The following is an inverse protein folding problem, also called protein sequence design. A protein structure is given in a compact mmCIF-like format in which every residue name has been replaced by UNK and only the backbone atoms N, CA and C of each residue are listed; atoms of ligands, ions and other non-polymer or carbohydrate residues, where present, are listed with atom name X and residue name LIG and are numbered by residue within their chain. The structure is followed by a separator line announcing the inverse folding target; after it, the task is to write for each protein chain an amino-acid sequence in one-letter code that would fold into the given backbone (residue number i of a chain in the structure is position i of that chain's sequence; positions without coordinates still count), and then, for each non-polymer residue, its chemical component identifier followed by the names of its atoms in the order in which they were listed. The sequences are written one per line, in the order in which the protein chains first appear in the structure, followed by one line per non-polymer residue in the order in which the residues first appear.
data_IF_102292365426
#
_entry.id   IF_102292365426
#
_cell.length_a   1.000
_cell.length_b   1.000
_cell.length_c   1.000
_cell.angle_alpha   90.00
_cell.angle_beta   90.00
_cell.angle_gamma   90.00
#
_symmetry.space_group_name_H-M   'P 1'
#
loop_
_entity.id
_entity.type
_entity.pdbx_description
1 polymer ?
#
# COMPACT_ATOMS: atom_id res chain seq x y z
N UNK A 1 5.20 10.07 18.86
CA UNK A 1 5.05 9.19 17.48
C UNK A 1 4.97 7.41 17.92
N UNK A 2 5.80 6.67 18.51
CA UNK A 2 6.21 5.44 19.19
C UNK A 2 5.04 5.15 19.69
N UNK A 3 4.86 6.14 20.84
CA UNK A 3 3.14 6.03 21.67
C UNK A 3 2.02 6.12 20.89
N UNK A 4 2.13 6.81 19.61
CA UNK A 4 0.92 6.75 18.89
C UNK A 4 0.77 5.57 18.29
N UNK A 5 1.97 4.60 17.34
CA UNK A 5 2.10 3.47 16.70
C UNK A 5 1.24 2.40 18.25
N UNK A 6 1.84 2.34 19.20
CA UNK A 6 1.44 1.31 20.36
C UNK A 6 -0.03 1.52 20.80
N UNK A 7 -0.52 2.97 20.61
CA UNK A 7 -1.93 2.96 20.68
C UNK A 7 -3.01 2.70 19.20
N UNK A 8 -2.48 2.72 18.55
CA UNK A 8 -3.03 2.33 17.32
C UNK A 8 -2.80 0.87 17.37
N UNK A 9 -1.48 -0.05 17.88
CA UNK A 9 -1.46 -1.83 17.41
C UNK A 9 -2.70 -2.38 18.60
N UNK A 10 -3.00 -1.53 19.91
CA UNK A 10 -3.64 -1.80 21.01
C UNK A 10 -5.43 -1.66 20.67
N UNK A 11 -5.73 -0.78 19.17
CA UNK A 11 -6.81 -0.95 18.07
C UNK A 11 -6.90 -1.62 17.20
N UNK A 12 -6.08 -2.59 16.80
CA UNK A 12 -6.18 -3.51 15.36
C UNK A 12 -7.48 -4.77 16.29
N UNK A 13 -7.42 -4.35 17.46
CA UNK A 13 -8.72 -5.76 17.70
C UNK A 13 -10.23 -5.19 17.78
N UNK A 14 -10.01 -3.83 17.56
CA UNK A 14 -11.44 -3.09 17.19
C UNK A 14 -12.23 -3.90 16.31
N UNK A 15 -13.46 -4.22 16.04
CA UNK A 15 -14.48 -5.32 14.89
C UNK A 15 -14.44 -4.36 14.18
N UNK A 16 -14.26 -3.14 13.75
CA UNK A 16 -14.69 -2.34 12.44
C UNK A 16 -13.26 -2.09 11.91
N UNK A 17 -12.37 -2.12 12.10
CA UNK A 17 -10.71 -2.28 11.83
C UNK A 17 -10.19 -3.77 11.42
N UNK A 18 -10.94 -4.37 12.24
CA UNK A 18 -10.73 -6.24 11.83
C UNK A 18 -11.71 -6.59 10.64
N UNK A 19 -12.79 -6.00 10.81
CA UNK A 19 -14.13 -5.85 9.42
C UNK A 19 -13.14 -5.75 8.37
N UNK A 20 -12.66 -4.62 8.18
CA UNK A 20 -11.83 -3.71 7.26
C UNK A 20 -10.79 -4.19 6.77
N UNK A 21 -9.85 -4.73 7.57
CA UNK A 21 -8.61 -6.10 7.40
C UNK A 21 -8.83 -6.77 6.72
N UNK A 22 -9.77 -7.56 7.00
CA UNK A 22 -10.70 -8.91 6.65
C UNK A 22 -10.52 -8.82 5.12
N UNK A 23 -11.59 -7.85 5.05
CA UNK A 23 -12.70 -7.55 3.58
C UNK A 23 -11.09 -6.82 2.57
N UNK A 24 -10.41 -5.82 2.87
CA UNK A 24 -8.99 -5.84 2.45
C UNK A 24 -8.49 -6.80 1.91
N UNK A 25 -8.36 -7.92 2.68
CA UNK A 25 -7.33 -9.06 2.70
C UNK A 25 -8.07 -10.13 1.70
N UNK A 26 -9.49 -9.93 1.62
CA UNK A 26 -10.14 -11.28 1.28
C UNK A 26 -9.95 -10.89 -0.26
N UNK A 27 -10.69 -9.05 -0.51
CA UNK A 27 -10.47 -8.74 -1.99
C UNK A 27 -8.84 -8.72 -2.37
N UNK A 28 -8.37 -8.16 -1.43
CA UNK A 28 -6.57 -8.63 -1.96
C UNK A 28 -6.24 -9.95 -3.11
N UNK A 29 -6.87 -11.10 -2.22
CA UNK A 29 -6.37 -12.53 -2.65
C UNK A 29 -7.59 -13.16 -3.77
N UNK A 30 -8.39 -12.63 -3.66
CA UNK A 30 -9.49 -12.44 -4.50
C UNK A 30 -8.96 -12.15 -5.78
N UNK A 31 -8.55 -10.48 -6.23
CA UNK A 31 -7.48 -10.18 -7.03
C UNK A 31 -6.72 -11.11 -7.63
N UNK A 32 -5.71 -11.43 -6.86
CA UNK A 32 -4.22 -12.04 -7.08
C UNK A 32 -4.90 -13.52 -8.00
N UNK A 33 -5.86 -14.23 -7.37
CA UNK A 33 -6.45 -15.48 -8.15
C UNK A 33 -6.97 -14.97 -9.05
N UNK A 34 -7.78 -13.82 -9.24
CA UNK A 34 -8.24 -13.47 -10.49
C UNK A 34 -6.69 -13.19 -11.45
N UNK A 35 -6.06 -12.54 -11.14
CA UNK A 35 -4.49 -12.08 -11.89
C UNK A 35 -3.80 -13.60 -12.57
N UNK A 36 -3.36 -14.37 -11.55
CA UNK A 36 -2.95 -15.60 -11.65
C UNK A 36 -3.34 -16.53 -12.72
N UNK A 37 -4.74 -16.37 -12.32
CA UNK A 37 -5.35 -17.55 -13.52
C UNK A 37 -5.77 -16.45 -14.91
N UNK A 38 -5.87 -15.78 -14.66
CA UNK A 38 -5.77 -14.47 -16.27
C UNK A 38 -4.36 -14.78 -16.99
N UNK A 39 -3.49 -14.22 -16.18
CA UNK A 39 -1.97 -14.86 -16.83
C UNK A 39 -1.94 -15.91 -16.93
N UNK A 40 -2.15 -17.19 -16.45
CA UNK A 40 -1.98 -18.60 -16.79
C UNK A 40 -2.53 -18.82 -18.43
N UNK A 41 -3.38 -18.15 -18.06
CA UNK A 41 -4.27 -18.44 -19.66
C UNK A 41 -4.24 -17.85 -20.72
N UNK A 42 -3.85 -16.41 -20.92
CA UNK A 42 -2.87 -15.64 -21.34
C UNK A 42 -1.75 -16.27 -22.18
N UNK A 43 -0.50 -16.70 -21.04
CA UNK A 43 0.40 -17.25 -21.39
C UNK A 43 0.10 -18.61 -21.99
N UNK A 44 -0.87 -19.69 -21.84
CA UNK A 44 -1.26 -20.88 -22.32
C UNK A 44 -1.70 -20.32 -24.16
N UNK A 45 -2.94 -19.55 -24.02
CA UNK A 45 -3.14 -18.82 -25.45
C UNK A 45 -1.87 -18.05 -26.10
N UNK A 46 -0.92 -17.74 -25.74
CA UNK A 46 0.41 -16.80 -26.81
C UNK A 46 1.36 -17.89 -27.21
N UNK A 47 1.11 -19.28 -25.99
CA UNK A 47 1.90 -20.86 -26.35
C UNK A 47 0.86 -21.36 -27.52
N UNK A 48 0.09 -21.54 -27.50
CA UNK A 48 -1.26 -21.99 -28.75
C UNK A 48 -1.10 -21.31 -29.95
N UNK A 49 -0.72 -19.95 -30.14
CA UNK A 49 -0.62 -19.06 -31.44
C UNK A 49 0.86 -19.38 -31.95
N UNK A 50 1.69 -19.68 -31.48
CA UNK A 50 2.53 -20.20 -31.56
C UNK A 50 2.92 -21.43 -31.60
N UNK A 51 2.19 -22.62 -31.30
CA UNK A 51 2.34 -23.80 -31.22
C UNK A 51 3.01 -24.50 -32.74
N UNK A 52 2.49 -24.00 -33.76
CA UNK A 52 2.42 -25.14 -35.37
C UNK A 52 4.06 -24.43 -35.42
N UNK A 53 4.45 -23.30 -35.22
CA UNK A 53 5.93 -22.84 -35.34
C UNK A 53 6.75 -23.76 -34.07
N UNK A 54 5.97 -23.82 -32.87
CA UNK A 54 7.44 -24.36 -31.87
C UNK A 54 7.36 -25.78 -32.39
N UNK A 55 6.67 -26.77 -32.92
CA UNK A 55 6.20 -27.94 -33.48
C UNK A 55 6.95 -27.74 -34.78
N UNK A 56 6.84 -27.03 -35.34
CA UNK A 56 8.33 -26.48 -36.65
C UNK A 56 9.73 -27.25 -36.80
N UNK A 57 9.76 -26.40 -35.28
CA UNK A 57 11.46 -25.99 -35.11
C UNK A 57 12.05 -27.66 -33.99
N UNK A 58 11.01 -27.49 -32.91
CA UNK A 58 10.88 -28.37 -31.79
C UNK A 58 10.57 -29.61 -31.97
N UNK A 59 9.63 -30.06 -33.04
CA UNK A 59 9.30 -31.35 -33.33
C UNK A 59 9.36 -31.99 -31.85
N UNK A 60 9.45 -33.08 -31.50
CA UNK A 60 8.95 -33.82 -30.41
C UNK A 60 9.33 -33.24 -28.94
N UNK A 61 10.41 -32.45 -29.30
CA UNK A 61 10.47 -31.20 -27.96
C UNK A 61 9.53 -30.07 -27.55
N UNK A 62 8.17 -30.04 -28.16
CA UNK A 62 8.02 -29.13 -28.18
C UNK A 62 6.87 -28.64 -26.90
N UNK A 63 6.45 -30.34 -26.87
CA UNK A 63 5.40 -30.61 -25.76
C UNK A 63 6.72 -30.22 -24.02
N UNK A 64 7.82 -30.61 -24.47
CA UNK A 64 8.90 -29.82 -23.10
C UNK A 64 8.81 -28.89 -22.87
N UNK A 65 8.99 -28.15 -23.78
CA UNK A 65 9.31 -26.62 -24.06
C UNK A 65 8.24 -26.09 -23.67
N UNK A 66 6.84 -26.36 -24.11
CA UNK A 66 5.23 -25.82 -23.18
C UNK A 66 5.61 -26.01 -21.75
N UNK A 67 5.62 -27.08 -21.07
CA UNK A 67 5.63 -27.48 -19.76
C UNK A 67 7.08 -26.86 -19.19
N UNK A 68 8.28 -26.44 -19.51
CA UNK A 68 9.22 -25.47 -19.03
C UNK A 68 8.82 -24.25 -19.58
N UNK A 69 8.25 -24.21 -19.73
CA UNK A 69 7.59 -22.45 -20.71
C UNK A 69 6.13 -21.74 -19.53
N UNK A 70 5.24 -22.78 -19.48
CA UNK A 70 4.21 -22.79 -18.07
C UNK A 70 4.59 -22.60 -16.71
N UNK A 71 5.54 -23.85 -16.26
CA UNK A 71 6.45 -23.99 -15.63
C UNK A 71 7.36 -22.58 -14.48
N UNK A 72 8.14 -21.64 -15.51
CA UNK A 72 8.76 -20.59 -15.69
C UNK A 72 7.68 -19.39 -15.70
N UNK A 73 6.47 -19.39 -16.55
CA UNK A 73 5.51 -18.53 -16.66
C UNK A 73 4.88 -18.42 -15.58
N UNK A 74 4.36 -19.80 -14.85
CA UNK A 74 3.42 -19.25 -13.80
C UNK A 74 4.35 -18.93 -12.99
N UNK A 75 5.59 -19.47 -12.77
CA UNK A 75 6.80 -18.57 -11.52
C UNK A 75 6.98 -17.71 -11.36
N UNK A 76 6.78 -16.98 -12.70
CA UNK A 76 7.03 -15.52 -13.21
C UNK A 76 5.67 -14.61 -12.58
N UNK A 77 4.11 -15.37 -12.75
CA UNK A 77 3.41 -14.76 -12.45
C UNK A 77 3.23 -14.45 -10.92
N UNK A 78 3.68 -15.73 -10.34
CA UNK A 78 3.75 -15.74 -8.78
C UNK A 78 4.60 -14.89 -8.23
N UNK A 79 5.63 -14.33 -8.30
CA UNK A 79 6.45 -13.82 -8.01
C UNK A 79 6.08 -12.00 -8.18
N UNK A 80 5.51 -11.28 -9.96
CA UNK A 80 4.61 -10.78 -9.84
C UNK A 80 4.03 -10.70 -8.81
N UNK A 81 2.95 -11.20 -8.37
CA UNK A 81 1.73 -10.85 -7.96
C UNK A 81 1.86 -10.68 -6.50
N UNK A 82 2.76 -11.73 -5.95
CA UNK A 82 3.71 -11.69 -4.42
C UNK A 82 4.19 -9.67 -4.17
N UNK A 83 4.67 -9.23 -5.54
CA UNK A 83 5.49 -8.08 -5.09
C UNK A 83 4.41 -7.01 -5.55
N UNK A 84 3.12 -7.32 -5.94
CA UNK A 84 2.24 -6.52 -5.90
C UNK A 84 1.38 -6.52 -5.00
N UNK A 85 1.57 -7.83 -4.12
CA UNK A 85 0.14 -7.98 -3.31
C UNK A 85 0.25 -6.70 -2.12
N UNK A 86 1.18 -6.02 -1.52
CA UNK A 86 1.22 -4.99 -0.64
C UNK A 86 0.46 -3.95 -1.57
N UNK A 87 0.82 -3.11 -2.38
CA UNK A 87 0.30 -1.81 -2.99
C UNK A 87 -1.41 -2.07 -3.02
N UNK A 88 -2.00 -3.88 -3.94
CA UNK A 88 -3.19 -4.36 -3.79
C UNK A 88 -3.91 -3.62 -2.85
N UNK A 89 -3.12 -4.78 -1.92
CA UNK A 89 -3.80 -4.62 -0.28
C UNK A 89 -4.17 -3.18 0.19
N UNK A 90 -3.33 -2.37 -0.35
CA UNK A 90 -3.14 -1.13 0.43
C UNK A 90 -3.81 0.02 -0.11
N UNK A 91 -4.05 -0.37 -1.58
CA UNK A 91 -5.75 0.39 -2.05
C UNK A 91 -6.93 -0.04 -1.73
N UNK A 92 -6.91 -1.16 -1.51
CA UNK A 92 -8.27 -2.10 -0.49
C UNK A 92 -8.32 -1.35 0.56
N UNK A 93 -7.32 -1.86 1.54
CA UNK A 93 -7.38 -0.73 3.32
C UNK A 93 -8.01 1.13 2.48
N UNK A 94 -7.04 1.37 1.51
CA UNK A 94 -7.45 2.80 0.95
C UNK A 94 -9.19 3.20 1.55
N UNK A 95 -10.02 1.93 0.88
CA UNK A 95 -11.43 2.26 0.37
C UNK A 95 -12.14 2.25 2.13
N UNK A 96 -11.42 1.52 2.73
CA UNK A 96 -11.76 1.73 4.26
C UNK A 96 -11.18 2.54 4.96
N UNK A 97 -10.56 3.16 4.61
CA UNK A 97 -9.64 4.07 5.78
C UNK A 97 -10.40 5.15 6.04
N UNK A 98 -12.22 5.68 5.71
CA UNK A 98 -12.89 6.29 6.47
C UNK A 98 -13.02 6.29 7.85
N UNK A 99 -13.49 4.53 7.35
CA UNK A 99 -14.34 4.10 8.08
C UNK A 99 -13.40 3.35 9.86
N UNK A 100 -12.04 3.20 9.43
CA UNK A 100 -11.03 3.63 10.36
C UNK A 100 -10.86 4.60 10.97
N UNK A 101 -10.80 5.71 10.43
CA UNK A 101 -10.77 6.93 10.97
C UNK A 101 -11.74 7.17 11.48
N UNK A 102 -13.01 7.12 11.81
CA UNK A 102 -14.39 7.11 12.48
C UNK A 102 -14.45 6.50 12.94
N UNK A 103 -14.33 5.40 13.50
CA UNK A 103 -13.86 4.43 14.65
C UNK A 103 -12.79 4.70 15.43
N UNK A 104 -11.76 4.95 15.12
CA UNK A 104 -10.59 6.21 16.15
C UNK A 104 -10.89 6.99 16.94
N UNK A 105 -11.68 7.53 16.09
CA UNK A 105 -11.79 9.13 16.06
C UNK A 105 -13.12 9.31 17.59
N UNK A 106 -14.05 8.38 17.15
CA UNK A 106 -15.34 7.97 17.94
C UNK A 106 -15.07 7.56 19.27
N UNK A 107 -13.92 6.46 19.41
CA UNK A 107 -13.69 5.76 20.11
C UNK A 107 -12.50 6.59 21.76
N UNK A 108 -12.10 7.17 20.40
CA UNK A 108 -10.56 8.13 21.38
C UNK A 108 -10.99 9.52 21.79
N UNK A 109 -11.54 10.19 20.60
CA UNK A 109 -11.63 11.73 20.32
C UNK A 109 -13.19 11.80 20.19
N UNK A 110 -13.97 11.75 21.02
CA UNK A 110 -15.16 11.59 20.74
C UNK A 110 -15.52 13.31 20.85
N UNK A 111 -15.04 14.12 21.59
CA UNK A 111 -15.13 15.82 21.71
C UNK A 111 -14.35 16.38 20.24
N UNK A 112 -13.44 15.94 20.03
CA UNK A 112 -12.54 16.34 18.36
C UNK A 112 -13.61 16.99 17.42
N UNK A 113 -13.49 18.02 17.30
CA UNK A 113 -14.19 18.55 16.19
C UNK A 113 -13.50 17.69 14.84
N UNK A 114 -15.11 17.30 13.95
CA UNK A 114 -14.68 15.97 12.65
C UNK A 114 -15.04 16.41 11.25
N UNK A 115 -14.85 16.21 10.62
CA UNK A 115 -15.53 16.52 8.98
C UNK A 115 -16.29 15.34 8.81
N UNK A 116 -17.16 14.85 8.11
CA UNK A 116 -17.86 14.09 6.83
C UNK A 116 -16.76 13.38 6.62
N UNK A 117 -16.70 12.07 5.39
CA UNK A 117 -15.87 11.65 4.65
C UNK A 117 -15.77 12.73 3.65
N UNK A 118 -14.50 13.05 2.42
CA UNK A 118 -14.62 13.25 1.51
C UNK A 118 -15.62 12.81 0.72
N UNK A 119 -15.97 13.65 -0.65
CA UNK A 119 -16.83 13.08 -1.76
C UNK A 119 -15.57 11.96 -2.75
N UNK A 120 -16.20 11.02 -3.48
CA UNK A 120 -15.52 10.28 -4.42
C UNK A 120 -14.95 11.15 -5.31
N UNK A 121 -15.04 12.39 -5.26
CA UNK A 121 -14.30 13.18 -6.59
C UNK A 121 -13.32 13.69 -5.97
N UNK A 122 -13.65 14.38 -4.24
CA UNK A 122 -12.27 15.04 -3.67
C UNK A 122 -10.95 13.85 -3.66
N UNK A 123 -11.46 12.94 -2.81
CA UNK A 123 -10.86 11.42 -2.73
C UNK A 123 -10.07 10.89 -4.13
N UNK A 124 -10.36 11.02 -5.11
CA UNK A 124 -9.93 10.61 -6.90
C UNK A 124 -9.21 11.69 -6.66
N UNK A 125 -9.19 13.28 -6.91
CA UNK A 125 -8.57 13.97 -7.14
C UNK A 125 -6.94 14.33 -6.34
N UNK A 126 -6.96 13.68 -5.28
CA UNK A 126 -6.33 13.59 -3.93
C UNK A 126 -5.57 12.53 -4.55
N UNK A 127 -5.93 11.47 -4.52
CA UNK A 127 -4.92 9.89 -5.13
C UNK A 127 -4.63 10.41 -6.35
N UNK A 128 -5.05 10.91 -7.38
CA UNK A 128 -4.29 11.08 -8.60
C UNK A 128 -3.30 11.95 -8.43
N UNK A 129 -3.51 13.22 -7.35
CA UNK A 129 -2.09 14.29 -7.21
C UNK A 129 -1.17 13.47 -6.24
N UNK A 130 -1.49 12.69 -5.28
CA UNK A 130 -0.41 11.75 -4.66
C UNK A 130 0.34 10.80 -5.80
N UNK A 131 -0.32 9.74 -6.52
CA UNK A 131 0.25 9.26 -7.35
C UNK A 131 0.99 10.15 -8.58
N UNK A 132 0.62 11.26 -9.09
CA UNK A 132 1.62 12.09 -9.23
C UNK A 132 2.86 11.97 -8.91
N UNK A 133 2.74 12.50 -7.59
CA UNK A 133 4.11 13.14 -6.80
C UNK A 133 4.56 11.82 -6.53
N UNK A 134 4.22 10.84 -6.09
CA UNK A 134 4.90 9.17 -6.20
C UNK A 134 5.70 8.91 -7.51
N UNK A 135 5.23 9.13 -8.47
CA UNK A 135 5.86 9.30 -9.93
C UNK A 135 6.77 9.64 -10.05
N UNK A 136 7.17 10.91 -9.97
CA UNK A 136 7.89 12.36 -10.02
C UNK A 136 9.28 11.82 -9.41
N UNK A 137 8.51 11.65 -7.67
CA UNK A 137 9.87 11.52 -6.84
C UNK A 137 10.68 10.39 -7.23
N UNK A 138 9.42 9.24 -7.56
CA UNK A 138 10.46 7.97 -7.73
C UNK A 138 11.24 8.27 -9.09
N UNK A 139 10.68 8.66 -10.13
CA UNK A 139 11.92 9.13 -11.01
C UNK A 139 12.89 9.87 -10.89
N UNK A 140 12.87 10.76 -10.57
CA UNK A 140 13.55 11.88 -9.51
C UNK A 140 14.95 10.73 -8.96
N UNK A 141 14.36 10.25 -8.07
CA UNK A 141 15.34 9.62 -6.98
C UNK A 141 16.32 8.47 -7.77
N UNK A 142 15.36 7.61 -8.92
CA UNK A 142 15.85 6.48 -9.62
C UNK A 142 17.37 6.09 -9.95
N UNK A 143 17.93 7.17 -9.88
CA UNK A 143 18.99 7.44 -10.39
C UNK A 143 19.93 7.12 -9.16
N UNK A 144 20.35 8.00 -7.59
CA UNK A 144 20.12 7.01 -6.49
C UNK A 144 19.96 5.73 -6.19
N UNK A 145 18.50 5.42 -6.78
CA UNK A 145 17.96 4.21 -5.45
C UNK A 145 18.94 2.88 -6.72
N UNK A 146 18.96 3.06 -8.01
CA UNK A 146 19.79 2.24 -9.08
C UNK A 146 21.70 2.14 -8.54
N UNK A 147 22.07 3.10 -8.25
CA UNK A 147 23.25 3.26 -7.65
C UNK A 147 23.47 2.67 -6.29
N UNK A 148 22.34 2.54 -5.17
CA UNK A 148 22.17 2.37 -4.36
C UNK A 148 21.72 0.63 -3.65
N UNK A 149 21.43 0.15 -5.11
CA UNK A 149 21.74 -1.42 -5.56
C UNK A 149 22.95 -2.02 -4.88
N UNK A 150 24.00 -1.44 -5.57
CA UNK A 150 25.31 -1.75 -5.92
C UNK A 150 25.73 -1.43 -4.15
N UNK A 151 25.13 -0.95 -3.09
CA UNK A 151 25.41 -1.01 -1.97
C UNK A 151 24.34 -0.95 -0.86
N UNK A 152 23.52 -2.42 -1.04
CA UNK A 152 21.88 -2.56 -0.16
C UNK A 152 21.90 -1.83 0.67
N UNK A 153 22.76 -1.33 1.94
CA UNK A 153 22.04 -0.83 3.04
C UNK A 153 21.66 0.81 2.61
N UNK A 154 22.48 1.33 1.78
CA UNK A 154 22.29 3.01 1.20
C UNK A 154 21.14 2.85 0.48
N UNK A 155 20.62 2.35 -0.40
CA UNK A 155 19.99 1.68 -1.36
C UNK A 155 18.50 1.75 -0.28
N UNK A 156 18.60 0.53 0.50
CA UNK A 156 17.34 0.51 1.07
C UNK A 156 17.36 2.03 2.49
N UNK A 157 18.29 2.28 2.81
CA UNK A 157 17.82 3.40 3.35
C UNK A 157 16.95 4.50 2.66
N UNK A 158 17.57 4.82 1.59
CA UNK A 158 17.35 5.79 0.85
C UNK A 158 15.61 5.50 0.10
N UNK A 159 15.25 3.99 0.44
CA UNK A 159 14.13 3.94 -0.57
C UNK A 159 13.13 4.35 1.08
N UNK A 160 13.40 4.05 2.21
CA UNK A 160 12.64 3.94 3.73
C UNK A 160 12.51 5.31 3.59
N UNK A 161 13.50 5.78 3.32
CA UNK A 161 13.48 7.98 4.03
C UNK A 161 12.36 8.32 2.40
N UNK A 162 12.39 7.63 1.36
CA UNK A 162 11.87 8.07 0.05
C UNK A 162 9.85 7.92 0.20
N UNK A 163 9.90 6.53 0.54
CA UNK A 163 8.35 6.19 0.67
C UNK A 163 8.02 6.57 2.19
N UNK A 164 8.98 6.85 3.15
CA UNK A 164 8.77 7.48 4.37
C UNK A 164 8.44 8.97 4.19
N UNK A 165 9.10 9.25 3.35
CA UNK A 165 7.86 10.98 2.80
C UNK A 165 7.02 10.92 2.44
N UNK A 166 5.96 9.75 0.99
CA UNK A 166 5.24 9.74 1.16
C UNK A 166 4.43 9.38 1.26
N UNK A 167 4.31 8.44 2.16
CA UNK A 167 3.18 7.95 3.08
C UNK A 167 3.27 8.99 4.46
N UNK A 168 3.70 9.41 4.97
CA UNK A 168 3.81 10.39 5.96
C UNK A 168 3.35 11.53 5.30
N UNK A 169 3.07 12.03 4.22
CA UNK A 169 2.24 13.10 3.52
C UNK A 169 0.71 12.36 2.96
N UNK A 170 1.08 11.18 2.69
CA UNK A 170 -0.46 10.90 2.05
C UNK A 170 -0.96 10.72 3.26
N UNK A 171 -0.76 9.80 4.19
CA UNK A 171 -1.49 9.53 5.03
C UNK A 171 -2.29 10.77 6.36
N UNK A 172 -0.85 11.83 6.23
CA UNK A 172 -1.13 12.94 7.14
C UNK A 172 -2.35 13.85 6.32
N UNK A 173 -1.85 13.83 5.21
CA UNK A 173 -3.47 14.68 4.38
C UNK A 173 -4.61 14.13 4.73
N UNK A 174 -4.96 12.81 4.63
CA UNK A 174 -6.23 12.17 4.45
C UNK A 174 -7.12 12.35 6.08
N UNK A 175 -5.76 12.34 7.11
CA UNK A 175 -6.22 12.83 8.20
C UNK A 175 -6.83 14.47 8.67
N UNK A 176 -5.74 15.18 7.89
CA UNK A 176 -6.27 16.62 7.62
C UNK A 176 -7.47 16.97 7.10
N UNK A 177 -7.96 16.08 6.26
CA UNK A 177 -9.15 16.66 5.50
C UNK A 177 -9.84 16.26 6.41
N UNK A 178 -10.16 15.50 7.53
CA UNK A 178 -11.27 15.18 8.50
C UNK A 178 -11.16 16.01 9.04
N UNK A 179 -10.47 17.21 9.81
CA UNK A 179 -10.22 18.60 10.91
C UNK A 179 -10.85 19.52 9.93
N UNK A 180 -11.61 20.10 10.56
CA UNK A 180 -11.99 21.58 10.12
C UNK A 180 -11.11 22.76 10.13
N UNK A 181 -10.95 23.53 9.79
CA UNK A 181 -9.85 25.01 9.25
C UNK A 181 -10.21 25.19 10.84
N UNK A 182 -11.04 25.86 11.11
CA UNK A 182 -11.70 26.22 12.79
C UNK A 182 -11.04 25.46 13.86
N UNK A 183 -10.90 24.14 13.61
CA UNK A 183 -10.12 23.28 14.87
C UNK A 183 -7.80 23.33 14.40
N UNK A 184 -8.10 24.02 13.27
CA UNK A 184 -6.77 23.95 12.90
C UNK A 184 -5.83 25.14 12.55
N UNK A 185 -6.00 26.03 13.57
CA UNK A 185 -5.06 27.10 14.17
C UNK A 185 -3.63 26.03 14.82
N UNK A 186 -3.98 25.18 14.67
CA UNK A 186 -2.25 24.94 15.14
C UNK A 186 -1.49 24.39 13.69
N UNK A 187 -0.28 24.81 13.98
CA UNK A 187 0.33 24.30 12.01
C UNK A 187 0.51 22.50 12.34
N UNK A 188 0.19 22.31 10.92
CA UNK A 188 0.01 21.03 10.63
C UNK A 188 1.03 20.00 10.55
N UNK A 189 1.37 19.14 11.60
CA UNK A 189 2.37 18.09 11.96
C UNK A 189 3.25 17.68 10.60
N UNK A 190 4.57 17.51 10.58
CA UNK A 190 5.31 16.45 9.46
C UNK A 190 5.19 15.28 10.04
N UNK A 191 4.56 14.22 9.10
CA UNK A 191 4.05 13.55 9.72
C UNK A 191 5.56 12.35 9.11
N UNK A 192 6.43 13.12 8.44
CA UNK A 192 7.93 12.36 8.11
C UNK A 192 8.11 11.15 8.81
N UNK A 193 8.20 11.29 10.05
CA UNK A 193 8.49 10.14 11.43
C UNK A 193 7.49 8.97 11.07
N UNK A 194 6.23 9.24 11.18
CA UNK A 194 5.21 8.30 11.13
C UNK A 194 5.52 7.75 9.83
N UNK A 195 6.04 8.10 8.77
CA UNK A 195 5.98 7.15 7.14
C UNK A 195 7.13 6.62 7.51
N UNK A 196 8.20 7.12 7.74
CA UNK A 196 10.00 6.38 8.33
C UNK A 196 9.61 5.26 8.52
N UNK A 197 8.61 5.30 9.92
CA UNK A 197 8.05 4.28 11.11
C UNK A 197 7.75 2.56 9.96
N UNK A 198 6.44 3.83 9.51
CA UNK A 198 5.30 2.71 8.73
C UNK A 198 6.68 1.97 7.30
N UNK A 199 7.61 2.70 6.66
CA UNK A 199 8.20 2.25 5.68
C UNK A 199 9.09 1.09 6.20
N UNK A 200 9.20 1.26 7.63
CA UNK A 200 9.80 -0.36 7.94
C UNK A 200 8.96 -1.18 8.42
N UNK A 201 8.36 -0.87 8.72
CA UNK A 201 7.35 -2.22 9.24
C UNK A 201 6.38 -2.58 7.63
N UNK A 202 6.81 -2.02 7.02
CA UNK A 202 6.24 -2.60 5.25
C UNK A 202 7.21 -3.58 4.72
N UNK A 203 8.04 -3.48 5.23
CA UNK A 203 9.40 -4.45 4.95
C UNK A 203 9.33 -5.62 5.42
N UNK A 204 8.24 -5.81 6.45
CA UNK A 204 8.31 -7.24 6.79
C UNK A 204 6.74 -7.87 6.63
N UNK A 205 6.63 -9.05 5.90
CA UNK A 205 5.78 -9.30 5.02
C UNK A 205 4.22 -9.44 5.70
N UNK A 206 4.43 -10.08 6.86
CA UNK A 206 3.18 -10.00 8.12
C UNK A 206 2.54 -8.90 8.44
N UNK A 207 3.28 -8.39 8.64
CA UNK A 207 3.49 -6.47 9.41
C UNK A 207 2.81 -5.55 8.03
N UNK A 208 3.01 -6.11 6.85
CA UNK A 208 2.67 -5.02 5.82
C UNK A 208 1.33 -5.58 5.61
N UNK A 209 0.31 -6.27 6.15
CA UNK A 209 -1.06 -6.33 6.06
C UNK A 209 -1.59 -4.91 7.13
N UNK A 210 -0.85 -5.25 8.26
CA UNK A 210 -1.15 -3.59 9.04
C UNK A 210 -0.83 -2.53 9.22
N UNK A 211 -0.01 -2.32 8.24
CA UNK A 211 0.85 -1.33 8.00
C UNK A 211 0.46 -0.02 7.96
N UNK A 212 -0.38 -0.22 6.70
CA UNK A 212 -1.80 1.36 6.69
C UNK A 212 -2.40 1.84 7.67
N UNK A 213 -2.73 0.57 8.52
CA UNK A 213 -3.70 1.23 9.68
C UNK A 213 -3.20 1.28 11.02
N UNK A 214 -1.69 1.27 10.80
CA UNK A 214 -1.08 1.34 11.92
C UNK A 214 -0.76 2.70 12.15
N UNK A 215 -0.31 3.40 10.37
CA UNK A 215 0.26 4.61 10.18
C UNK A 215 -1.15 5.39 10.22
N UNK A 216 -2.27 5.22 9.79
CA UNK A 216 -3.15 6.40 9.88
C UNK A 216 -3.43 6.65 10.76
N UNK A 217 -3.80 5.45 11.94
CA UNK A 217 -3.96 5.32 13.29
C UNK A 217 -2.82 6.19 14.19
N UNK A 218 -1.79 5.49 13.57
CA UNK A 218 -0.58 6.95 14.41
C UNK A 218 -0.11 8.45 13.66
N UNK A 219 -0.69 8.59 13.05
CA UNK A 219 -1.23 9.74 12.65
C UNK A 219 -2.16 10.44 12.83
N UNK A 220 -3.72 9.95 12.96
CA UNK A 220 -4.40 10.70 13.95
C UNK A 220 -4.51 10.58 15.23
N UNK A 221 -3.72 9.49 16.02
CA UNK A 221 -2.96 9.85 17.10
C UNK A 221 -1.79 11.10 17.90
N UNK A 222 -1.07 11.43 16.58
CA UNK A 222 -0.31 12.39 16.58
C UNK A 222 -0.60 13.52 16.56
N UNK A 223 -1.80 13.95 15.48
CA UNK A 223 -2.38 15.05 15.36
C UNK A 223 -3.58 15.30 16.61
N UNK A 224 -4.11 14.52 17.49
CA UNK A 224 -5.08 14.95 18.26
C UNK A 224 -4.16 15.41 19.36
N UNK A 225 -3.26 14.70 20.08
CA UNK A 225 -2.28 14.85 20.97
C UNK A 225 -1.96 16.89 20.67
N UNK A 226 -1.79 16.92 19.81
CA UNK A 226 -1.58 18.43 19.32
C UNK A 226 -2.51 19.43 19.30
N UNK A 227 -3.57 19.00 18.94
CA UNK A 227 -4.82 19.51 19.30
C UNK A 227 -5.29 19.88 20.71
N UNK A 228 -5.04 18.74 21.63
CA UNK A 228 -5.34 18.87 22.95
C UNK A 228 -4.68 19.86 23.81
N UNK A 229 -3.14 19.56 23.32
CA UNK A 229 -2.06 20.82 23.82
C UNK A 229 -2.43 22.29 23.61
#
# INVERSE_FOLDING_TARGET
MISSFLKTFRQINDPKILKALALATLLTLLSIVLAVTLGVALLDGILDIFSKTLQSWLGKGESWFRGFANFMGGTLILIISYFFFAGIHGAFVGIFIDDILDSIQQKHYPDMAWKKAPTFLTSLSFSLRILGLTIFLNLLASPLLILGWFIPPIGLTLQVLLNGYLLGKEYGELVEFRIPPSASLKPTPKYFGNGVIASCIWIIPILNLVAPILLIGSVLHSRAQLLED
#
